data_IF_210739350949
#
_entry.id   IF_210739350949
#
_cell.length_a   1.000
_cell.length_b   1.000
_cell.length_c   1.000
_cell.angle_alpha   90.00
_cell.angle_beta   90.00
_cell.angle_gamma   90.00
#
_symmetry.space_group_name_H-M   'P 1'
#
loop_
_entity.id
_entity.type
_entity.pdbx_description
1 polymer ?
#
# COMPACT_ATOMS: atom_id res chain seq x y z
N UNK A 1 14.22 1.37 -25.68
CA UNK A 1 14.38 0.33 -25.73
C UNK A 1 12.41 0.88 -25.81
N UNK A 2 11.85 0.14 -26.88
CA UNK A 2 10.47 0.41 -27.25
C UNK A 2 9.41 -0.25 -25.89
N UNK A 3 8.77 0.29 -25.37
CA UNK A 3 7.71 0.12 -24.30
C UNK A 3 7.24 -1.13 -24.60
N UNK A 4 7.08 -2.18 -24.18
CA UNK A 4 6.30 -3.97 -24.66
C UNK A 4 4.83 -2.93 -24.32
N UNK A 5 4.19 -3.12 -24.89
CA UNK A 5 2.95 -3.01 -24.74
C UNK A 5 2.17 -3.65 -24.28
N UNK A 6 1.50 -4.04 -22.75
CA UNK A 6 0.94 -4.87 -22.27
C UNK A 6 0.57 -5.66 -23.19
N UNK A 7 0.94 -6.72 -22.43
CA UNK A 7 0.53 -8.74 -23.11
C UNK A 7 -1.15 -8.85 -23.25
N UNK A 8 -2.11 -7.60 -23.27
CA UNK A 8 -2.96 -7.81 -23.09
C UNK A 8 -3.86 -7.21 -23.44
N UNK A 9 -5.43 -6.78 -23.98
CA UNK A 9 -6.11 -5.98 -24.60
C UNK A 9 -7.23 -5.55 -23.35
N UNK A 10 -7.63 -4.11 -23.51
CA UNK A 10 -8.50 -3.37 -22.75
C UNK A 10 -9.74 -4.68 -22.52
N UNK A 11 -10.50 -5.15 -23.98
CA UNK A 11 -11.64 -6.16 -23.75
C UNK A 11 -10.99 -7.36 -23.05
N UNK A 12 -9.88 -8.27 -23.38
CA UNK A 12 -9.25 -9.10 -22.62
C UNK A 12 -9.49 -8.97 -21.01
N UNK A 13 -9.00 -7.54 -20.61
CA UNK A 13 -9.05 -7.42 -19.11
C UNK A 13 -10.80 -7.38 -18.40
N UNK A 14 -11.24 -6.30 -19.29
CA UNK A 14 -12.79 -6.50 -18.98
C UNK A 14 -13.30 -8.33 -19.27
N UNK A 15 -13.06 -9.16 -20.14
CA UNK A 15 -13.32 -10.25 -20.56
C UNK A 15 -13.12 -11.51 -19.28
N UNK A 16 -12.00 -10.61 -18.24
CA UNK A 16 -11.39 -11.39 -17.57
C UNK A 16 -12.31 -11.58 -16.01
N UNK A 17 -12.47 -10.09 -16.00
CA UNK A 17 -13.46 -9.79 -14.95
C UNK A 17 -14.60 -9.71 -14.99
N UNK A 18 -15.51 -10.42 -15.93
CA UNK A 18 -16.90 -10.70 -16.06
C UNK A 18 -16.71 -12.40 -16.49
N UNK A 19 -15.95 -12.91 -16.68
CA UNK A 19 -16.26 -14.29 -17.07
C UNK A 19 -15.27 -15.23 -16.75
N UNK A 20 -15.64 -16.55 -16.44
CA UNK A 20 -17.29 -17.46 -16.42
C UNK A 20 -18.22 -16.31 -15.57
N UNK A 21 -17.42 -16.00 -14.28
CA UNK A 21 -18.40 -15.30 -13.39
C UNK A 21 -18.26 -14.03 -13.11
N UNK A 22 -18.86 -13.04 -13.00
CA UNK A 22 -18.38 -11.82 -12.66
C UNK A 22 -17.56 -11.73 -11.11
N UNK A 23 -16.30 -10.87 -11.11
CA UNK A 23 -15.48 -10.66 -9.90
C UNK A 23 -14.79 -11.90 -9.83
N UNK A 24 -13.75 -11.98 -8.80
CA UNK A 24 -12.42 -12.44 -8.52
C UNK A 24 -13.09 -13.56 -7.06
N UNK A 25 -13.47 -12.77 -6.07
CA UNK A 25 -14.11 -13.63 -4.83
C UNK A 25 -15.10 -14.47 -4.84
N UNK A 26 -15.11 -15.90 -4.26
CA UNK A 26 -16.43 -16.44 -4.19
C UNK A 26 -16.13 -17.26 -2.36
N UNK A 27 -17.72 -16.87 -2.25
CA UNK A 27 -17.35 -17.85 -0.59
C UNK A 27 -18.03 -19.19 -0.56
N UNK A 28 -16.38 -20.12 0.17
CA UNK A 28 -17.33 -21.37 0.05
C UNK A 28 -17.17 -22.12 1.10
N UNK A 29 -18.34 -22.79 1.80
CA UNK A 29 -18.27 -23.37 3.24
C UNK A 29 -16.79 -24.03 3.13
N UNK A 30 -16.70 -24.89 4.51
CA UNK A 30 -15.12 -25.02 5.06
C UNK A 30 -15.83 -26.41 5.57
N UNK A 31 -17.17 -26.20 5.93
CA UNK A 31 -17.58 -27.48 6.01
C UNK A 31 -18.91 -28.73 5.63
N UNK A 32 -19.13 -29.72 6.19
CA UNK A 32 -20.45 -30.23 4.89
C UNK A 32 -21.55 -29.99 4.99
N UNK A 33 -22.94 -29.19 4.23
CA UNK A 33 -23.55 -29.16 4.38
C UNK A 33 -24.85 -30.13 3.86
N UNK A 34 -24.42 -31.23 4.13
CA UNK A 34 -25.66 -32.19 2.87
C UNK A 34 -26.45 -32.81 3.95
N UNK A 35 -26.72 -32.55 5.19
CA UNK A 35 -27.52 -33.09 5.99
C UNK A 35 -28.14 -32.78 6.84
N UNK A 36 -29.52 -32.78 7.65
CA UNK A 36 -30.05 -32.20 8.37
C UNK A 36 -28.88 -32.08 9.47
N UNK A 37 -28.20 -33.15 9.99
CA UNK A 37 -27.62 -32.97 11.00
C UNK A 37 -26.20 -31.88 11.51
N UNK A 38 -25.83 -31.80 9.83
CA UNK A 38 -24.54 -30.71 9.24
C UNK A 38 -25.42 -29.50 9.48
N UNK A 39 -26.52 -28.81 9.34
CA UNK A 39 -27.32 -28.08 9.34
C UNK A 39 -27.59 -27.65 10.98
N UNK A 40 -28.02 -28.36 11.65
CA UNK A 40 -28.25 -27.98 12.90
C UNK A 40 -27.36 -28.09 13.67
N UNK A 41 -25.67 -28.91 13.39
CA UNK A 41 -24.53 -28.19 13.96
C UNK A 41 -24.29 -26.74 13.12
N UNK A 42 -24.07 -26.38 12.39
CA UNK A 42 -23.39 -24.90 11.34
C UNK A 42 -24.68 -24.05 11.87
N UNK A 43 -25.82 -24.03 12.16
CA UNK A 43 -26.67 -22.95 12.60
C UNK A 43 -27.61 -23.11 13.68
N UNK A 44 -28.62 -23.73 13.83
CA UNK A 44 -29.49 -24.03 14.53
C UNK A 44 -30.36 -25.34 15.23
N UNK A 45 -30.23 -26.12 16.01
CA UNK A 45 -29.65 -25.05 17.40
C UNK A 45 -27.86 -24.76 17.66
N UNK A 46 -27.49 -25.70 17.01
CA UNK A 46 -25.81 -25.95 17.85
C UNK A 46 -25.05 -25.17 17.67
N UNK A 47 -25.12 -23.68 16.80
CA UNK A 47 -24.53 -22.72 16.94
C UNK A 47 -24.32 -21.84 18.11
N UNK A 48 -25.62 -22.50 18.98
CA UNK A 48 -25.69 -21.62 20.19
C UNK A 48 -24.55 -22.26 21.28
N UNK A 49 -23.45 -23.07 21.34
CA UNK A 49 -22.88 -23.84 21.95
C UNK A 49 -21.37 -22.32 21.76
N UNK A 50 -20.98 -22.54 20.25
CA UNK A 50 -19.93 -21.92 20.19
C UNK A 50 -20.33 -20.19 20.92
N UNK A 51 -21.90 -19.96 20.42
CA UNK A 51 -21.57 -18.52 20.55
C UNK A 51 -21.75 -17.81 22.13
N UNK A 52 -21.80 -18.99 23.09
CA UNK A 52 -21.70 -18.67 24.53
C UNK A 52 -20.29 -19.27 24.99
N UNK A 53 -19.61 -19.69 24.22
CA UNK A 53 -18.35 -19.70 24.62
C UNK A 53 -17.08 -18.50 24.28
N UNK A 54 -17.78 -17.92 23.06
CA UNK A 54 -17.26 -16.68 22.72
C UNK A 54 -17.78 -15.76 23.67
N UNK A 55 -18.92 -15.57 23.79
CA UNK A 55 -19.16 -14.57 24.92
C UNK A 55 -18.69 -14.57 26.42
N UNK A 56 -17.91 -15.84 26.75
CA UNK A 56 -17.13 -15.92 27.84
C UNK A 56 -15.82 -16.06 27.40
N UNK A 57 -15.17 -16.03 26.70
CA UNK A 57 -14.01 -15.79 26.11
C UNK A 57 -13.79 -15.35 24.84
N UNK A 58 -13.54 -14.15 24.56
CA UNK A 58 -13.48 -13.59 23.35
C UNK A 58 -12.51 -14.22 22.42
N UNK A 59 -11.20 -14.68 22.69
CA UNK A 59 -10.22 -15.66 22.08
C UNK A 59 -10.91 -16.69 21.32
N UNK A 60 -11.98 -17.38 21.48
CA UNK A 60 -12.42 -18.17 21.24
C UNK A 60 -12.53 -17.85 20.10
N UNK A 61 -13.13 -16.46 19.63
CA UNK A 61 -12.89 -16.49 18.18
C UNK A 61 -12.73 -16.82 17.34
N UNK A 62 -11.22 -16.90 16.84
CA UNK A 62 -10.21 -17.13 16.61
C UNK A 62 -10.17 -19.18 16.12
N UNK A 63 -10.71 -19.92 17.62
CA UNK A 63 -10.50 -21.10 16.89
C UNK A 63 -12.35 -21.78 16.74
N UNK A 64 -13.25 -20.54 16.64
CA UNK A 64 -14.94 -21.42 16.38
C UNK A 64 -15.03 -20.34 15.03
N UNK A 65 -14.48 -19.32 14.88
CA UNK A 65 -15.11 -18.54 13.43
C UNK A 65 -13.78 -18.71 12.62
N UNK A 66 -13.62 -18.04 11.50
CA UNK A 66 -12.72 -17.77 10.18
C UNK A 66 -11.99 -16.37 10.73
N UNK A 67 -12.16 -15.62 11.62
CA UNK A 67 -11.55 -14.70 12.49
C UNK A 67 -9.97 -14.63 12.08
N UNK A 68 -9.44 -16.12 12.35
CA UNK A 68 -8.28 -16.39 12.73
C UNK A 68 -7.25 -16.07 11.25
N UNK A 69 -7.83 -16.34 10.07
CA UNK A 69 -7.55 -16.51 8.84
C UNK A 69 -7.60 -15.59 7.77
N UNK A 70 -8.79 -14.75 8.34
CA UNK A 70 -9.90 -13.47 7.47
C UNK A 70 -8.81 -11.97 7.41
N UNK A 71 -8.54 -11.73 6.59
CA UNK A 71 -8.34 -10.25 6.37
C UNK A 71 -9.15 -9.48 5.21
N UNK A 72 -9.29 -8.18 6.33
CA UNK A 72 -10.17 -7.12 5.49
C UNK A 72 -9.24 -6.24 4.19
N UNK A 73 -9.78 -5.88 3.33
CA UNK A 73 -8.81 -5.23 2.28
C UNK A 73 -9.48 -4.08 2.27
N UNK A 74 -9.51 -2.99 3.13
CA UNK A 74 -10.93 -1.53 3.03
C UNK A 74 -9.74 -0.72 2.70
N UNK A 75 -10.60 -0.06 1.83
CA UNK A 75 -10.71 1.59 0.48
C UNK A 75 -11.20 1.96 1.01
N UNK A 76 -11.20 3.35 0.52
CA UNK A 76 -12.62 4.69 0.02
C UNK A 76 -11.92 4.90 -1.24
N UNK A 77 -10.83 4.81 -1.96
CA UNK A 77 -10.85 4.50 -3.36
C UNK A 77 -10.64 6.20 -3.94
N UNK A 78 -9.37 6.97 -3.01
CA UNK A 78 -9.12 8.14 -2.95
C UNK A 78 -7.63 8.18 -4.01
N UNK A 79 -7.30 7.07 -3.66
CA UNK A 79 -5.98 7.43 -4.77
C UNK A 79 -5.62 5.74 -5.27
N UNK A 80 -6.66 5.54 -6.21
CA UNK A 80 -6.21 4.08 -7.04
C UNK A 80 -5.47 4.62 -7.75
N UNK A 81 -4.74 3.19 -7.65
CA UNK A 81 -3.23 3.02 -8.63
C UNK A 81 -2.76 4.63 -8.80
N UNK A 82 -2.52 4.59 -10.52
CA UNK A 82 -1.67 5.98 -11.21
C UNK A 82 -2.92 6.79 -11.45
N UNK A 83 -4.42 6.53 -11.43
CA UNK A 83 -5.81 7.45 -11.79
C UNK A 83 -6.05 8.00 -10.72
N UNK A 84 -5.85 8.09 -9.52
CA UNK A 84 -6.04 8.82 -8.26
C UNK A 84 -7.36 8.71 -8.02
N UNK A 85 -8.53 9.92 -7.59
CA UNK A 85 -9.79 10.03 -6.96
C UNK A 85 -11.43 9.27 -7.71
N UNK A 86 -11.21 8.21 -7.83
CA UNK A 86 -12.04 7.42 -8.81
C UNK A 86 -13.37 7.17 -7.70
N UNK A 87 -13.49 7.20 -6.30
CA UNK A 87 -14.03 6.85 -5.08
C UNK A 87 -14.11 5.17 -5.12
N UNK A 88 -14.92 4.93 -3.88
CA UNK A 88 -15.22 3.36 -3.33
C UNK A 88 -15.51 2.17 -4.10
N UNK A 89 -16.49 2.56 -5.34
CA UNK A 89 -16.97 1.65 -6.15
C UNK A 89 -16.21 1.14 -7.28
N UNK A 90 -15.38 2.36 -7.70
CA UNK A 90 -14.31 2.00 -8.93
C UNK A 90 -12.97 1.57 -8.48
N UNK A 91 -12.68 1.17 -6.87
CA UNK A 91 -11.48 0.77 -6.63
C UNK A 91 -11.70 -1.07 -6.35
N UNK A 92 -13.12 -1.25 -6.45
CA UNK A 92 -13.74 -2.47 -6.25
C UNK A 92 -12.55 -3.94 -7.01
N UNK A 93 -12.47 -3.57 -8.45
CA UNK A 93 -11.81 -4.27 -8.96
C UNK A 93 -10.03 -4.88 -8.47
N UNK A 94 -9.83 -3.68 -8.12
CA UNK A 94 -8.40 -3.40 -7.41
C UNK A 94 -8.38 -4.21 -6.00
N UNK A 95 -9.52 -3.93 -5.36
CA UNK A 95 -9.72 -4.63 -3.69
C UNK A 95 -9.31 -5.93 -3.75
N UNK A 96 -10.44 -6.47 -4.93
CA UNK A 96 -10.49 -7.97 -5.19
C UNK A 96 -9.21 -8.92 -5.51
N UNK A 97 -8.59 -8.04 -6.30
CA UNK A 97 -7.13 -8.24 -6.94
C UNK A 97 -6.24 -8.47 -5.93
N UNK A 98 -6.36 -7.21 -4.63
CA UNK A 98 -5.50 -7.68 -3.47
C UNK A 98 -6.23 -8.99 -2.43
N UNK A 99 -7.23 -9.09 -2.30
CA UNK A 99 -7.83 -9.95 -1.81
C UNK A 99 -7.27 -11.37 -2.06
N UNK A 100 -7.46 -11.62 -3.73
CA UNK A 100 -6.84 -13.11 -4.47
C UNK A 100 -4.90 -12.78 -3.85
N UNK A 101 -4.56 -11.75 -4.13
CA UNK A 101 -2.96 -11.66 -3.37
C UNK A 101 -2.93 -12.87 -2.43
N UNK A 102 -3.64 -11.89 -1.29
CA UNK A 102 -3.48 -12.56 0.30
C UNK A 102 -3.58 -14.01 0.00
N UNK A 103 -4.73 -15.14 -0.22
CA UNK A 103 -4.92 -15.87 -1.16
C UNK A 103 -3.91 -16.43 -1.74
N UNK A 104 -3.17 -15.93 -2.95
CA UNK A 104 -2.78 -17.00 -3.65
C UNK A 104 -0.84 -17.15 -2.88
N UNK A 105 -0.32 -16.19 -2.77
CA UNK A 105 0.93 -15.93 -1.99
C UNK A 105 0.85 -16.32 -0.38
N UNK A 106 0.48 -16.24 0.60
CA UNK A 106 0.02 -16.55 1.50
C UNK A 106 -0.82 -17.32 2.44
N UNK A 107 -1.99 -17.99 1.55
CA UNK A 107 -2.78 -18.61 2.05
C UNK A 107 -3.88 -18.24 3.16
N UNK A 108 -3.68 -16.67 2.97
CA UNK A 108 -4.97 -15.92 4.00
C UNK A 108 -5.65 -15.62 3.58
N UNK A 109 -7.46 -16.41 3.75
CA UNK A 109 -8.07 -15.81 3.35
C UNK A 109 -8.77 -13.99 3.62
N UNK A 110 -9.32 -13.70 2.34
CA UNK A 110 -9.29 -12.15 2.16
C UNK A 110 -10.68 -11.55 1.28
N UNK A 111 -11.50 -10.73 1.91
CA UNK A 111 -12.64 -9.93 1.35
C UNK A 111 -12.10 -8.44 1.45
N UNK A 112 -12.75 -7.73 0.73
CA UNK A 112 -12.31 -6.24 0.24
C UNK A 112 -14.08 -5.34 0.50
N UNK A 113 -13.38 -4.59 1.46
CA UNK A 113 -14.26 -3.68 1.39
C UNK A 113 -14.76 -2.26 1.40
N UNK A 114 -15.62 -1.99 0.72
CA UNK A 114 -15.51 -0.08 0.08
C UNK A 114 -16.23 0.70 0.87
N UNK A 115 -15.88 1.77 1.85
CA UNK A 115 -15.92 2.46 2.13
C UNK A 115 -16.73 4.09 1.61
N UNK A 116 -17.66 4.36 1.49
CA UNK A 116 -18.64 5.60 0.40
C UNK A 116 -18.04 6.64 1.06
N UNK A 117 -16.87 7.02 2.37
CA UNK A 117 -16.93 8.01 2.66
C UNK A 117 -15.27 8.56 2.96
N UNK A 118 -15.10 9.88 2.50
CA UNK A 118 -14.21 10.61 2.57
C UNK A 118 -13.20 11.67 3.71
N UNK A 119 -14.80 11.53 4.60
CA UNK A 119 -14.41 12.43 6.00
C UNK A 119 -13.66 11.01 6.94
N UNK A 120 -12.46 11.14 7.48
CA UNK A 120 -11.54 10.99 7.76
C UNK A 120 -11.80 10.19 9.22
N UNK A 121 -12.67 11.02 10.23
CA UNK A 121 -13.77 10.50 11.65
C UNK A 121 -14.39 9.50 11.27
N UNK A 122 -15.51 9.95 10.12
CA UNK A 122 -16.52 8.69 9.60
C UNK A 122 -15.31 7.53 9.25
N UNK A 123 -14.31 7.34 8.30
CA UNK A 123 -14.19 6.85 7.86
C UNK A 123 -13.40 5.72 9.41
N UNK A 124 -12.16 6.26 9.94
CA UNK A 124 -12.17 5.82 11.21
C UNK A 124 -12.95 5.03 12.03
N UNK A 125 -14.11 5.43 12.41
CA UNK A 125 -15.41 4.85 13.38
C UNK A 125 -15.85 3.88 12.29
N UNK A 126 -16.17 4.04 11.33
CA UNK A 126 -16.84 3.07 10.42
C UNK A 126 -15.57 1.99 10.10
N UNK A 127 -14.33 1.94 10.47
CA UNK A 127 -13.52 0.59 10.37
C UNK A 127 -13.13 0.36 11.84
N UNK A 128 -13.02 0.97 12.69
CA UNK A 128 -13.29 0.92 14.13
C UNK A 128 -13.99 -0.44 14.47
N UNK A 129 -15.57 -0.12 13.93
CA UNK A 129 -16.82 -0.67 14.64
C UNK A 129 -17.05 -2.00 13.90
N UNK A 130 -16.00 -2.70 12.64
CA UNK A 130 -16.25 -3.94 12.21
C UNK A 130 -14.42 -4.60 12.42
N UNK A 131 -14.04 -3.36 12.81
CA UNK A 131 -12.35 -3.90 12.93
C UNK A 131 -12.06 -5.07 13.36
N UNK A 132 -12.79 -5.77 15.01
CA UNK A 132 -12.75 -6.73 15.59
C UNK A 132 -13.16 -7.76 15.22
N UNK A 133 -14.10 -7.92 14.10
CA UNK A 133 -14.61 -9.20 13.29
C UNK A 133 -13.44 -9.48 12.52
N UNK A 134 -11.98 -9.47 11.89
CA UNK A 134 -11.47 -9.60 10.94
C UNK A 134 -10.09 -10.18 12.10
N UNK A 135 -9.26 -10.43 11.28
CA UNK A 135 -7.68 -11.00 11.99
C UNK A 135 -6.89 -10.23 11.66
N UNK A 136 -7.13 -9.64 11.12
CA UNK A 136 -6.24 -8.26 10.67
C UNK A 136 -6.74 -7.21 9.16
N UNK A 137 -6.44 -6.36 9.44
CA UNK A 137 -7.07 -5.08 8.48
C UNK A 137 -5.76 -4.58 7.20
N UNK A 138 -5.78 -4.81 6.07
CA UNK A 138 -5.05 -4.86 4.75
C UNK A 138 -5.73 -2.87 4.42
N UNK A 139 -4.99 -1.48 4.93
CA UNK A 139 -5.63 -0.50 4.25
C UNK A 139 -5.09 -0.17 2.69
N UNK A 140 -6.02 0.12 1.64
CA UNK A 140 -5.48 0.25 0.56
C UNK A 140 -5.99 1.58 -0.52
N UNK A 141 -5.02 2.18 -0.87
CA UNK A 141 -5.42 2.92 -1.87
C UNK A 141 -6.64 4.03 -1.40
N UNK A 142 -6.14 4.71 0.05
CA UNK A 142 -6.65 5.77 0.79
C UNK A 142 -5.35 7.13 0.35
N UNK A 143 -5.95 8.15 0.21
CA UNK A 143 -5.09 9.13 -0.35
C UNK A 143 -4.42 10.05 0.75
N UNK A 144 -3.17 10.25 0.85
CA UNK A 144 -1.90 10.85 1.70
C UNK A 144 -2.57 12.59 1.59
N UNK A 145 -2.64 13.12 2.63
CA UNK A 145 -1.99 12.58 3.82
C UNK A 145 -3.05 12.03 5.15
N UNK A 146 -4.52 11.64 4.48
CA UNK A 146 -5.08 11.36 5.06
C UNK A 146 -4.63 9.87 6.03
N UNK A 147 -4.15 9.08 4.79
CA UNK A 147 -4.05 7.45 4.90
C UNK A 147 -2.84 7.36 5.91
N UNK A 148 -1.85 8.36 6.72
CA UNK A 148 -1.42 8.04 7.81
C UNK A 148 -2.18 8.65 9.25
N UNK A 149 -3.03 9.16 9.16
CA UNK A 149 -3.61 9.50 10.41
C UNK A 149 -4.96 8.62 10.71
N UNK A 150 -5.29 7.73 9.32
CA UNK A 150 -6.28 6.67 9.47
C UNK A 150 -5.60 5.21 10.14
N UNK A 151 -4.57 5.23 9.48
CA UNK A 151 -4.12 3.66 10.15
C UNK A 151 -3.21 3.96 11.42
N UNK A 152 -2.20 5.46 11.41
CA UNK A 152 -2.10 5.23 13.11
C UNK A 152 -3.15 5.13 14.22
N UNK A 153 -4.53 6.00 14.07
CA UNK A 153 -5.16 6.33 15.05
C UNK A 153 -6.01 4.19 15.22
N UNK A 154 -6.25 3.93 14.19
CA UNK A 154 -6.63 2.07 13.62
C UNK A 154 -5.52 1.76 14.65
N UNK A 155 -3.93 1.77 14.69
CA UNK A 155 -3.48 0.65 15.26
C UNK A 155 -3.14 1.14 16.77
N UNK A 156 -3.42 2.23 17.38
CA UNK A 156 -4.23 2.42 18.88
C UNK A 156 -5.07 1.95 19.08
N UNK A 157 -6.37 2.01 18.69
CA UNK A 157 -7.82 1.51 18.96
C UNK A 157 -8.21 0.31 18.49
N UNK A 158 -7.52 -0.55 17.49
CA UNK A 158 -7.55 -1.84 17.26
C UNK A 158 -6.74 -3.27 18.07
N UNK A 159 -7.20 -3.85 18.41
CA UNK A 159 -6.37 -5.19 18.92
C UNK A 159 -5.92 -6.31 17.85
N UNK A 160 -5.67 -6.02 16.78
CA UNK A 160 -5.79 -6.32 15.41
C UNK A 160 -4.41 -5.91 14.84
N UNK A 161 -4.09 -6.40 14.26
CA UNK A 161 -2.92 -5.58 12.87
C UNK A 161 -3.35 -4.99 12.30
N UNK A 162 -3.03 -3.73 11.90
CA UNK A 162 -3.70 -2.85 10.50
C UNK A 162 -2.35 -2.12 10.20
N UNK A 163 -2.74 -2.40 8.89
CA UNK A 163 -1.31 -2.34 7.86
C UNK A 163 -2.11 -1.25 6.80
N UNK A 164 -0.71 -0.70 6.38
CA UNK A 164 -1.17 0.64 4.71
C UNK A 164 -0.38 -0.53 3.67
N UNK A 165 -0.79 -1.08 2.61
CA UNK A 165 0.22 -1.80 1.96
C UNK A 165 0.92 -0.43 1.05
N UNK A 166 -0.10 0.79 0.75
CA UNK A 166 0.97 1.95 -0.24
C UNK A 166 2.27 2.64 0.44
N UNK A 167 1.99 2.33 1.82
CA UNK A 167 2.93 2.95 3.06
C UNK A 167 4.23 1.96 2.87
N UNK A 168 4.08 1.09 3.95
CA UNK A 168 4.73 -0.12 4.15
C UNK A 168 4.59 -1.37 3.18
N UNK A 169 4.64 -1.51 1.94
CA UNK A 169 4.54 -2.46 1.69
C UNK A 169 5.77 -1.90 0.39
N UNK A 170 5.27 -1.00 -0.01
CA UNK A 170 6.26 -0.32 -1.11
C UNK A 170 7.82 -0.33 -0.61
N UNK A 171 7.62 0.44 0.47
CA UNK A 171 8.91 0.71 1.68
C UNK A 171 10.00 -0.73 2.08
N UNK A 172 8.88 -1.57 2.02
CA UNK A 172 9.57 -2.84 2.67
C UNK A 172 10.28 -3.29 1.34
N UNK A 173 9.53 -3.20 -0.02
CA UNK A 173 10.36 -3.62 -0.98
C UNK A 173 11.60 -2.72 -1.67
N UNK A 174 10.81 -1.95 -1.65
CA UNK A 174 12.13 -0.61 -2.11
C UNK A 174 12.87 -0.77 -1.29
N UNK A 175 13.44 -0.58 0.33
CA UNK A 175 14.46 -0.96 1.45
C UNK A 175 15.60 -2.62 0.77
N UNK A 176 14.69 -3.31 0.95
CA UNK A 176 15.38 -4.67 0.68
C UNK A 176 15.83 -4.25 -0.44
N UNK A 177 15.35 -4.16 -1.92
CA UNK A 177 15.84 -3.96 -3.24
C UNK A 177 17.80 -3.25 -3.09
N UNK A 178 17.33 -1.79 -2.29
CA UNK A 178 18.21 -0.98 -2.00
C UNK A 178 19.50 -1.50 -1.38
N UNK A 179 19.40 -2.10 -0.19
CA UNK A 179 20.45 -2.63 0.98
C UNK A 179 21.18 -3.77 -0.21
N UNK A 180 20.29 -4.85 -1.50
CA UNK A 180 20.91 -5.51 -2.38
C UNK A 180 21.78 -4.62 -3.16
N UNK A 181 21.44 -3.86 -3.97
CA UNK A 181 21.82 -3.17 -4.92
C UNK A 181 23.08 -2.29 -3.88
N UNK A 182 23.14 -1.89 -2.96
CA UNK A 182 24.15 -1.36 -2.57
C UNK A 182 25.53 -2.46 -2.14
N UNK A 183 25.22 -3.50 -1.40
CA UNK A 183 25.83 -4.56 -1.27
C UNK A 183 26.80 -4.74 -2.73
N UNK A 184 26.12 -4.93 -4.03
CA UNK A 184 26.30 -5.23 -5.56
C UNK A 184 27.20 -4.32 -5.93
N UNK A 185 27.56 -3.22 -5.34
CA UNK A 185 27.52 -1.82 -5.79
C UNK A 185 28.64 -1.27 -5.03
N UNK A 186 28.72 -2.28 -4.18
CA UNK A 186 30.32 -1.76 -3.15
C UNK A 186 29.93 -0.63 -2.21
N UNK A 187 28.76 -0.06 -1.89
CA UNK A 187 27.90 1.38 -1.33
C UNK A 187 27.77 1.11 -0.18
N UNK A 188 28.24 1.65 1.00
CA UNK A 188 27.59 2.03 1.68
C UNK A 188 26.32 2.84 2.15
N UNK A 189 25.02 2.42 3.14
CA UNK A 189 23.76 3.16 2.66
C UNK A 189 23.79 4.10 3.42
N UNK A 190 24.64 4.56 4.62
CA UNK A 190 25.05 6.18 5.26
C UNK A 190 25.66 6.95 4.28
N UNK A 191 25.90 6.33 3.35
CA UNK A 191 26.64 7.27 2.28
C UNK A 191 26.12 7.85 1.12
N UNK A 192 24.92 7.01 0.99
CA UNK A 192 24.20 6.77 -0.65
C UNK A 192 23.41 8.56 -0.93
N UNK A 193 23.37 9.06 -1.57
CA UNK A 193 22.38 10.21 -2.05
C UNK A 193 21.21 9.78 -2.76
N UNK A 194 20.04 9.51 -2.06
CA UNK A 194 19.10 9.67 -2.81
C UNK A 194 18.12 10.58 -3.43
N UNK A 195 17.61 10.51 -4.39
CA UNK A 195 16.96 11.25 -5.41
C UNK A 195 15.49 10.65 -4.83
N UNK A 196 14.38 10.66 -4.33
CA UNK A 196 12.71 10.55 -4.70
C UNK A 196 11.47 11.44 -5.58
N UNK A 197 10.93 10.90 -6.83
CA UNK A 197 10.35 11.37 -6.87
C UNK A 197 8.76 10.54 -6.91
N UNK A 198 7.81 11.80 -6.30
CA UNK A 198 6.63 11.36 -5.31
C UNK A 198 6.99 11.65 -4.31
N UNK A 199 5.80 12.26 -2.97
CA UNK A 199 5.81 12.92 -1.77
C UNK A 199 4.59 12.77 -1.28
N UNK A 200 4.08 11.45 -1.58
CA UNK A 200 2.90 10.59 -1.26
C UNK A 200 2.88 9.43 -0.25
N UNK A 201 1.93 8.86 -0.23
CA UNK A 201 2.34 7.90 1.35
C UNK A 201 2.99 7.15 0.73
N UNK A 202 3.38 6.11 -0.27
CA UNK A 202 4.95 5.65 -0.74
C UNK A 202 6.44 6.07 -0.43
N UNK A 203 6.19 7.85 -1.37
CA UNK A 203 7.37 8.29 -0.88
C UNK A 203 8.06 8.36 0.08
N UNK A 204 7.07 9.15 1.29
CA UNK A 204 7.52 9.51 2.43
C UNK A 204 7.60 8.35 3.50
N UNK A 205 7.06 7.22 3.34
CA UNK A 205 7.20 5.84 3.69
C UNK A 205 8.59 5.24 3.61
N UNK A 206 9.01 5.78 2.41
CA UNK A 206 10.41 4.43 1.72
C UNK A 206 11.70 5.76 2.34
N UNK A 207 10.85 6.58 2.19
CA UNK A 207 12.29 7.76 2.97
C UNK A 207 12.53 7.24 4.28
N UNK A 208 11.37 7.09 5.05
CA UNK A 208 11.51 6.61 6.61
C UNK A 208 12.06 5.98 6.75
N UNK A 209 12.02 4.26 6.03
CA UNK A 209 12.48 3.41 6.11
C UNK A 209 13.76 3.36 5.44
N UNK A 210 14.74 4.06 4.70
CA UNK A 210 15.58 4.29 4.09
C UNK A 210 16.84 5.37 5.27
N UNK A 211 15.78 5.67 5.96
CA UNK A 211 16.51 6.96 7.15
C UNK A 211 16.80 6.29 8.05
N UNK A 212 16.13 5.26 8.77
CA UNK A 212 15.58 4.19 9.98
C UNK A 212 17.28 2.88 9.57
N UNK A 213 16.91 2.80 8.31
CA UNK A 213 18.11 1.79 7.96
C UNK A 213 19.49 2.46 7.99
N UNK A 214 19.61 3.56 7.96
CA UNK A 214 20.97 4.26 8.35
C UNK A 214 21.48 5.59 7.21
N UNK A 215 20.53 5.96 6.27
CA UNK A 215 20.78 6.60 5.29
C UNK A 215 20.67 8.28 5.70
N UNK A 216 21.86 9.31 5.31
CA UNK A 216 21.81 10.52 6.64
C UNK A 216 20.56 11.07 6.13
N UNK A 217 19.84 11.80 6.47
CA UNK A 217 18.88 12.38 6.60
C UNK A 217 19.03 13.69 5.24
N UNK A 218 20.02 14.21 5.32
CA UNK A 218 20.71 15.58 4.87
C UNK A 218 21.00 14.86 3.14
N UNK A 219 21.01 13.61 3.06
CA UNK A 219 21.21 12.79 1.48
C UNK A 219 20.23 12.35 0.75
N UNK A 220 18.68 12.57 1.49
CA UNK A 220 17.29 12.38 0.87
C UNK A 220 16.59 13.62 0.04
N UNK A 221 16.77 13.14 -0.95
CA UNK A 221 16.15 14.62 -1.63
C UNK A 221 15.00 14.50 -2.19
N UNK A 222 13.95 14.45 -1.84
CA UNK A 222 12.24 14.41 -2.29
C UNK A 222 11.68 15.13 -3.47
N UNK A 223 11.21 14.85 -3.71
CA UNK A 223 10.13 15.93 -4.88
C UNK A 223 8.76 15.54 -4.82
N UNK A 224 8.06 16.66 -5.59
CA UNK A 224 6.68 16.36 -5.25
C UNK A 224 6.31 17.32 -7.04
N UNK A 225 5.61 17.34 -7.45
CA UNK A 225 4.81 18.35 -8.76
C UNK A 225 5.49 19.76 -8.27
N UNK A 226 5.36 20.07 -7.43
CA UNK A 226 6.42 21.63 -7.22
C UNK A 226 7.81 21.41 -7.34
N UNK A 227 8.67 20.42 -6.74
CA UNK A 227 10.22 20.49 -6.85
C UNK A 227 10.47 19.86 -5.64
N UNK A 228 11.60 20.24 -5.27
CA UNK A 228 12.28 19.69 -3.72
C UNK A 228 11.30 20.13 -2.88
N UNK A 229 11.41 19.00 -1.58
CA UNK A 229 11.03 19.32 -0.39
C UNK A 229 11.89 19.81 0.81
N UNK A 230 12.31 21.24 0.77
CA UNK A 230 13.38 21.84 1.40
C UNK A 230 12.72 22.63 2.37
N UNK A 231 14.01 23.10 3.44
CA UNK A 231 13.59 24.01 4.93
C UNK A 231 13.33 25.29 4.07
N UNK A 232 12.20 24.99 4.82
CA UNK A 232 11.14 26.96 4.51
C UNK A 232 10.24 26.81 3.55
N UNK A 233 9.73 25.68 2.65
CA UNK A 233 9.29 25.79 1.79
C UNK A 233 7.42 25.62 2.40
N UNK A 234 6.85 26.23 1.62
CA UNK A 234 5.55 26.71 2.16
C UNK A 234 4.22 25.84 1.57
N UNK A 235 4.39 26.20 0.05
CA UNK A 235 3.61 25.87 -1.00
C UNK A 235 3.51 24.39 -0.50
N UNK A 236 2.45 23.97 -1.40
CA UNK A 236 1.80 22.14 -0.48
C UNK A 236 2.56 21.45 0.04
N UNK A 237 3.19 21.61 1.16
CA UNK A 237 3.71 21.53 2.19
C UNK A 237 2.22 20.84 3.32
N UNK A 238 2.57 19.56 4.42
CA UNK A 238 1.92 19.43 5.05
C UNK A 238 3.03 18.83 6.50
N UNK A 239 2.50 18.38 7.33
CA UNK A 239 3.57 17.63 8.96
C UNK A 239 4.35 17.16 8.27
N UNK A 240 3.64 15.79 7.55
CA UNK A 240 4.54 14.62 7.27
C UNK A 240 5.89 15.10 6.13
N UNK A 241 5.51 16.12 5.15
CA UNK A 241 6.90 16.29 4.19
C UNK A 241 7.60 17.45 5.05
N UNK A 242 7.31 17.59 5.87
CA UNK A 242 8.25 18.81 6.66
C UNK A 242 9.15 17.88 7.48
N UNK A 243 8.94 16.91 7.61
CA UNK A 243 9.61 15.87 8.46
C UNK A 243 10.66 15.41 7.54
N UNK A 244 10.65 15.44 6.07
CA UNK A 244 11.46 15.20 5.05
C UNK A 244 12.75 16.73 4.36
N UNK A 245 11.92 17.55 5.19
CA UNK A 245 12.49 19.31 4.68
C UNK A 245 14.00 19.17 4.91
N UNK A 246 14.76 19.15 3.59
CA UNK A 246 16.34 19.43 3.74
C UNK A 246 16.94 20.26 3.43
N UNK A 247 17.64 21.14 4.42
CA UNK A 247 18.56 22.49 3.81
C UNK A 247 19.02 21.93 2.78
N UNK A 248 18.65 23.01 1.72
CA UNK A 248 19.64 22.76 -0.03
C UNK A 248 19.11 23.90 -0.70
N UNK A 249 20.10 24.34 -1.44
CA UNK A 249 19.58 25.52 -2.82
C UNK A 249 18.42 24.60 -4.08
N UNK A 250 18.42 23.55 -3.86
CA UNK A 250 18.06 22.15 -4.78
C UNK A 250 16.61 22.72 -4.79
N UNK A 251 16.49 22.77 -6.34
CA UNK A 251 14.42 23.18 -6.53
C UNK A 251 13.99 22.31 -7.39
N UNK A 252 14.37 21.78 -7.84
CA UNK A 252 13.78 20.49 -9.15
C UNK A 252 14.49 19.42 -9.19
N UNK A 253 13.45 17.88 -9.83
CA UNK A 253 13.84 16.68 -9.41
C UNK A 253 15.44 16.83 -10.33
N UNK A 254 15.51 17.65 -11.58
CA UNK A 254 16.91 17.43 -12.09
C UNK A 254 18.09 17.47 -11.21
N UNK A 255 17.53 18.36 -10.58
CA UNK A 255 18.99 19.36 -9.69
C UNK A 255 18.80 18.07 -8.65
N UNK A 256 18.06 17.75 -8.14
CA UNK A 256 18.00 16.50 -7.12
C UNK A 256 18.37 15.37 -7.86
N UNK A 257 18.58 14.56 -8.91
CA UNK A 257 19.32 13.86 -9.44
C UNK A 257 20.37 14.13 -9.92
N UNK A 258 21.46 15.36 -9.87
CA UNK A 258 22.57 15.33 -10.56
C UNK A 258 23.64 15.28 -9.32
N UNK A 259 24.30 13.99 -9.95
CA UNK A 259 25.16 13.38 -8.60
C UNK A 259 24.39 12.63 -7.52
N UNK A 260 23.03 11.97 -7.64
CA UNK A 260 22.54 11.06 -6.97
C UNK A 260 23.35 9.30 -7.07
N UNK A 261 22.97 8.89 -6.38
CA UNK A 261 23.41 7.25 -6.08
C UNK A 261 22.50 6.53 -6.22
N UNK A 262 21.28 6.91 -6.09
CA UNK A 262 19.93 6.14 -5.94
C UNK A 262 19.08 7.89 -6.36
N UNK A 263 17.86 6.85 -7.67
CA UNK A 263 16.63 7.10 -7.88
C UNK A 263 15.76 6.33 -7.45
N UNK A 264 14.76 6.87 -6.55
CA UNK A 264 13.44 6.02 -5.90
C UNK A 264 12.26 6.67 -7.00
N UNK A 265 11.61 6.40 -8.06
CA UNK A 265 10.31 6.89 -8.47
C UNK A 265 8.94 6.05 -8.08
N UNK A 266 8.15 7.10 -7.71
CA UNK A 266 6.88 6.84 -6.93
C UNK A 266 6.20 7.93 -7.54
N UNK A 267 6.37 8.29 -8.12
CA UNK A 267 5.26 9.44 -8.78
C UNK A 267 4.44 8.79 -10.19
N UNK A 268 4.83 9.64 -11.40
CA UNK A 268 4.34 9.16 -12.54
C UNK A 268 4.89 9.14 -13.87
N UNK A 269 4.49 8.44 -14.89
CA UNK A 269 4.93 7.90 -16.31
C UNK A 269 5.95 9.32 -16.32
N UNK A 270 6.79 8.88 -17.22
CA UNK A 270 7.84 10.13 -18.38
C UNK A 270 8.34 11.13 -17.69
N UNK A 271 8.45 11.04 -15.71
CA UNK A 271 8.86 12.21 -14.87
C UNK A 271 10.83 12.54 -15.64
N UNK A 272 11.31 11.53 -15.66
CA UNK A 272 12.74 11.23 -15.53
C UNK A 272 12.90 11.22 -17.21
N UNK A 273 14.24 12.25 -17.76
CA UNK A 273 14.72 12.17 -19.05
C UNK A 273 15.99 11.40 -18.99
N UNK A 274 16.54 11.22 -20.28
CA UNK A 274 17.74 10.31 -20.20
C UNK A 274 18.67 11.18 -19.58
N UNK A 275 18.73 12.45 -19.60
CA UNK A 275 19.66 13.69 -19.25
C UNK A 275 19.98 13.86 -17.80
N UNK A 276 19.03 13.23 -17.01
CA UNK A 276 18.51 13.51 -15.87
C UNK A 276 19.40 12.27 -15.06
N UNK A 277 19.38 11.11 -15.81
CA UNK A 277 19.88 9.91 -15.57
C UNK A 277 21.50 9.61 -15.81
N UNK A 278 21.86 10.13 -16.67
CA UNK A 278 23.39 10.64 -17.33
C UNK A 278 24.12 11.48 -16.40
N UNK A 279 23.07 12.80 -15.36
CA UNK A 279 24.12 13.35 -14.30
C UNK A 279 23.96 12.34 -13.14
N UNK A 280 23.41 11.42 -12.87
CA UNK A 280 23.87 10.73 -11.96
C UNK A 280 25.06 10.28 -11.46
N UNK A 281 25.34 9.97 -10.26
CA UNK A 281 26.66 9.25 -10.05
C UNK A 281 26.63 7.93 -10.77
N UNK A 282 28.44 7.73 -11.12
CA UNK A 282 28.89 6.58 -11.75
C UNK A 282 28.26 5.20 -10.88
N UNK A 283 27.47 4.12 -12.37
CA UNK A 283 26.67 2.81 -11.47
C UNK A 283 25.38 3.28 -11.12
N UNK A 284 25.02 4.12 -11.09
CA UNK A 284 23.39 4.49 -10.25
C UNK A 284 22.52 3.35 -10.37
N UNK A 285 21.73 3.34 -8.88
CA UNK A 285 20.73 2.73 -8.59
C UNK A 285 19.15 3.09 -8.88
N UNK A 286 18.78 2.43 -9.44
CA UNK A 286 17.44 3.31 -10.54
C UNK A 286 16.39 2.26 -10.29
N UNK A 287 15.17 2.54 -9.19
CA UNK A 287 13.56 2.22 -9.46
C UNK A 287 12.74 2.83 -9.40
N UNK A 288 12.79 2.92 -10.96
CA UNK A 288 11.25 3.16 -11.55
C UNK A 288 10.25 3.01 -11.73
N UNK A 289 9.72 2.88 -10.37
CA UNK A 289 8.09 1.88 -9.78
C UNK A 289 6.80 2.78 -10.15
N UNK A 290 6.52 3.68 -11.10
CA UNK A 290 5.60 4.42 -11.15
C UNK A 290 4.86 3.21 -11.54
N UNK A 291 3.29 3.49 -11.62
CA UNK A 291 2.58 2.28 -12.57
C UNK A 291 1.23 3.21 -13.06
N UNK A 292 0.60 2.60 -14.12
CA UNK A 292 1.10 1.53 -15.51
C UNK A 292 2.81 1.24 -16.12
N UNK A 293 3.05 2.96 -16.01
CA UNK A 293 3.99 3.03 -16.62
C UNK A 293 4.91 4.25 -15.81
N UNK A 294 6.77 3.37 -15.66
CA UNK A 294 7.37 3.78 -15.35
C UNK A 294 7.76 5.59 -15.55
N UNK A 295 8.29 5.75 -14.30
CA UNK A 295 9.27 7.28 -14.59
C UNK A 295 9.82 7.87 -15.52
N UNK A 296 10.77 7.02 -16.14
CA UNK A 296 11.87 6.41 -17.24
C UNK A 296 11.06 6.00 -18.52
#
# INVERSE_FOLDING_TARGET
>A
MTSKRPTFTDKEALDFHSQPTPGKLSVTPTKPMATQRDLSLAYSPGVAVPVKAIAEDKDLAYEYTSKGNMVAVISNGTAILGLGDLGAMASKPVMEGKSVLFKRFADVDSVDVEVFSKDTEELITTIRNIGETWGGINLEDIASPECFIIESRLREELDIPVFHDDQHGTAIIAAAGLINACNITGRELKDVKVAISGAGAAGLSCAGLIRHLGVKAENILMCDSTGVVYEGRTERMDQFKSAFAVKTEKRTLTEAMDGADVFLGLSIAGAVSKEMVASMAPNPIIFAMANPDPEI
#
